data_IF_997164336168
#
_entry.id   IF_997164336168
#
_cell.length_a   1.000
_cell.length_b   1.000
_cell.length_c   1.000
_cell.angle_alpha   90.00
_cell.angle_beta   90.00
_cell.angle_gamma   90.00
#
_symmetry.space_group_name_H-M   'P 1'
#
loop_
_entity.id
_entity.type
_entity.pdbx_description
1 polymer ?
#
# COMPACT_ATOMS: atom_id res chain seq x y z
N UNK A 1 23.06 14.00 9.15
CA UNK A 1 23.34 13.16 8.16
C UNK A 1 23.26 11.49 8.00
N UNK A 2 22.18 10.83 8.39
CA UNK A 2 21.71 9.43 8.91
C UNK A 2 20.61 9.26 7.78
N UNK A 3 19.80 9.85 7.16
CA UNK A 3 18.63 9.70 6.42
C UNK A 3 18.75 9.07 5.07
N UNK A 4 20.23 9.24 4.21
CA UNK A 4 20.23 8.74 2.96
C UNK A 4 21.16 7.94 2.59
N UNK A 5 21.87 7.42 3.89
CA UNK A 5 22.55 5.93 3.53
C UNK A 5 21.67 4.59 3.83
N UNK A 6 20.19 4.91 4.20
CA UNK A 6 19.37 4.06 3.96
C UNK A 6 18.68 3.78 2.60
N UNK A 7 18.76 4.36 1.58
CA UNK A 7 18.23 4.15 0.80
C UNK A 7 19.14 3.79 -0.58
N UNK A 8 20.70 3.49 -0.31
CA UNK A 8 21.71 2.86 -1.45
C UNK A 8 21.35 1.46 -1.32
N UNK A 9 21.46 0.97 -0.22
CA UNK A 9 21.69 -0.78 -0.35
C UNK A 9 20.59 -1.70 -1.23
N UNK A 10 19.54 -0.82 -1.97
CA UNK A 10 18.66 -1.90 -2.60
C UNK A 10 18.97 -2.44 -3.64
N UNK A 11 19.76 -1.05 -4.70
CA UNK A 11 20.47 -1.43 -5.90
C UNK A 11 21.38 -2.47 -5.81
N UNK A 12 20.95 -4.16 -5.69
CA UNK A 12 21.52 -4.94 -6.09
C UNK A 12 20.97 -5.78 -6.96
N UNK A 13 21.56 -5.66 -8.27
CA UNK A 13 21.27 -6.16 -9.46
C UNK A 13 20.47 -7.79 -9.76
N UNK A 14 19.64 -7.59 -10.32
CA UNK A 14 19.14 -9.51 -10.25
C UNK A 14 19.94 -9.94 -11.58
N UNK A 15 20.56 -11.23 -11.25
CA UNK A 15 21.40 -11.64 -12.39
C UNK A 15 20.29 -12.43 -13.40
N UNK A 16 19.89 -12.53 -14.46
CA UNK A 16 19.34 -13.59 -15.29
C UNK A 16 19.61 -14.55 -14.94
N UNK A 17 19.20 -15.58 -13.67
CA UNK A 17 19.41 -17.18 -14.57
C UNK A 17 18.03 -17.86 -14.74
N UNK A 18 17.64 -18.31 -15.96
CA UNK A 18 16.74 -19.09 -15.91
C UNK A 18 16.30 -20.27 -15.69
N UNK A 19 15.16 -19.73 -14.53
CA UNK A 19 14.39 -20.74 -13.41
C UNK A 19 13.76 -21.90 -14.48
N UNK A 20 13.47 -23.22 -13.95
CA UNK A 20 12.50 -24.16 -14.61
C UNK A 20 11.06 -23.71 -14.18
N UNK A 21 10.11 -23.62 -14.65
CA UNK A 21 8.71 -23.56 -14.21
C UNK A 21 8.29 -23.28 -13.12
N UNK A 22 8.58 -22.02 -12.09
CA UNK A 22 7.92 -21.76 -11.77
C UNK A 22 6.42 -21.30 -11.37
N UNK A 23 5.37 -22.11 -11.17
CA UNK A 23 3.89 -21.97 -11.26
C UNK A 23 3.68 -20.73 -11.03
N UNK A 24 3.04 -20.00 -11.71
CA UNK A 24 2.81 -18.35 -11.93
C UNK A 24 2.04 -17.96 -10.26
N UNK A 25 2.50 -17.35 -9.27
CA UNK A 25 2.22 -17.26 -8.30
C UNK A 25 1.38 -15.86 -8.29
N UNK A 26 0.43 -16.20 -8.84
CA UNK A 26 -0.70 -14.75 -8.57
C UNK A 26 -1.16 -14.58 -7.17
N UNK A 27 -1.42 -13.54 -6.98
CA UNK A 27 -2.13 -12.46 -5.61
C UNK A 27 -3.34 -12.33 -5.71
N UNK A 28 -4.22 -12.74 -4.75
CA UNK A 28 -6.03 -12.61 -5.30
C UNK A 28 -6.01 -11.24 -4.78
N UNK A 29 -6.35 -10.43 -5.46
CA UNK A 29 -7.16 -8.64 -5.30
C UNK A 29 -7.99 -8.49 -4.08
N UNK A 30 -9.02 -9.72 -4.08
CA UNK A 30 -9.79 -9.39 -3.00
C UNK A 30 -8.92 -9.59 -1.54
N UNK A 31 -8.25 -10.75 -1.53
CA UNK A 31 -7.18 -11.41 -0.49
C UNK A 31 -6.30 -9.96 0.16
N UNK A 32 -5.69 -9.09 -0.85
CA UNK A 32 -5.18 -8.09 -0.72
C UNK A 32 -5.98 -7.20 0.23
N UNK A 33 -7.11 -6.45 -0.53
CA UNK A 33 -7.78 -5.96 0.16
C UNK A 33 -8.41 -6.21 1.66
N UNK A 34 -8.70 -7.34 1.63
CA UNK A 34 -9.27 -8.15 3.22
C UNK A 34 -8.07 -7.80 4.12
N UNK A 35 -6.89 -8.20 4.01
CA UNK A 35 -5.26 -7.45 4.44
C UNK A 35 -5.26 -6.28 5.24
N UNK A 36 -5.64 -5.20 3.96
CA UNK A 36 -5.24 -3.83 4.33
C UNK A 36 -6.48 -3.38 4.93
N UNK A 37 -7.43 -4.39 5.44
CA UNK A 37 -8.90 -4.21 6.05
C UNK A 37 -8.17 -3.86 7.16
N UNK A 38 -7.65 -5.02 7.43
CA UNK A 38 -6.90 -5.38 8.88
C UNK A 38 -5.71 -4.26 9.13
N UNK A 39 -4.78 -4.03 8.33
CA UNK A 39 -4.05 -2.91 8.63
C UNK A 39 -3.43 -2.62 7.62
N UNK A 40 -3.70 -1.26 7.90
CA UNK A 40 -3.38 -0.06 6.58
C UNK A 40 -1.78 -0.32 5.68
N UNK A 41 -2.12 -0.76 4.41
CA UNK A 41 -1.00 -0.79 3.63
C UNK A 41 -0.25 -2.26 3.49
N UNK A 42 -0.93 -3.56 4.43
CA UNK A 42 -0.71 -4.87 4.49
C UNK A 42 -0.84 -5.90 2.91
N UNK A 43 -2.12 -4.97 2.61
CA UNK A 43 -2.62 -5.61 1.02
C UNK A 43 -1.22 -5.42 -0.21
N UNK A 44 -0.42 -4.47 0.09
CA UNK A 44 0.36 -3.88 -0.74
C UNK A 44 1.82 -4.25 -0.46
N UNK A 45 2.03 -4.98 0.74
CA UNK A 45 2.90 -5.99 1.25
C UNK A 45 3.12 -7.47 0.40
N UNK A 46 1.74 -7.55 0.36
CA UNK A 46 1.18 -9.15 -0.32
C UNK A 46 1.30 -8.88 -1.53
N UNK A 47 1.31 -8.26 -2.26
CA UNK A 47 1.34 -8.07 -3.63
C UNK A 47 2.90 -7.25 -4.17
N UNK A 48 3.65 -7.62 -2.87
CA UNK A 48 4.70 -7.23 -3.71
C UNK A 48 5.26 -5.89 -3.27
N UNK A 49 4.50 -4.56 -3.50
CA UNK A 49 4.69 -3.38 -3.43
C UNK A 49 4.90 -2.38 -1.57
N UNK A 50 5.97 -3.28 -1.37
CA UNK A 50 6.17 -2.64 0.21
C UNK A 50 6.45 -1.43 0.50
N UNK A 51 6.87 -0.47 -0.48
CA UNK A 51 7.28 0.67 -0.34
C UNK A 51 5.94 1.46 -0.04
N UNK A 52 4.76 1.14 -0.92
CA UNK A 52 3.23 1.95 -0.78
C UNK A 52 2.77 1.15 -0.12
N UNK A 53 2.80 0.06 0.71
CA UNK A 53 2.69 -0.59 2.20
C UNK A 53 3.51 0.38 3.45
N UNK A 54 4.52 0.39 3.39
CA UNK A 54 5.21 1.67 4.41
C UNK A 54 4.33 2.87 4.35
N UNK A 55 4.28 3.73 3.49
CA UNK A 55 4.07 4.80 3.33
C UNK A 55 2.74 4.79 3.67
N UNK A 56 1.40 3.72 3.52
CA UNK A 56 0.08 3.74 4.01
C UNK A 56 -0.05 3.56 5.45
N UNK A 57 0.96 2.48 5.99
CA UNK A 57 0.94 2.30 7.42
C UNK A 57 1.15 3.75 8.21
N UNK A 58 2.72 4.25 8.05
CA UNK A 58 3.22 5.30 8.42
C UNK A 58 2.30 6.57 8.81
N UNK A 59 1.78 6.65 6.85
CA UNK A 59 0.14 7.54 6.98
C UNK A 59 -0.89 7.52 8.20
N UNK A 60 -1.22 6.76 7.97
CA UNK A 60 -2.66 6.24 8.56
C UNK A 60 -1.85 6.27 10.27
N UNK A 61 -0.83 5.56 10.59
CA UNK A 61 -0.07 5.61 12.52
C UNK A 61 0.15 7.18 12.67
N UNK A 62 0.34 8.16 12.00
CA UNK A 62 1.21 8.92 12.30
C UNK A 62 -0.13 9.97 12.35
N UNK A 63 -1.44 9.64 11.64
CA UNK A 63 -2.32 10.52 11.77
C UNK A 63 -3.24 10.13 12.96
N UNK A 64 -3.35 8.83 12.82
CA UNK A 64 -3.69 8.40 14.57
C UNK A 64 -3.02 9.10 15.88
N UNK A 65 -1.87 9.25 15.67
CA UNK A 65 -0.98 9.95 16.88
C UNK A 65 -1.53 11.54 16.70
N UNK A 66 -1.31 11.85 15.79
CA UNK A 66 -1.76 13.42 15.82
C UNK A 66 -3.18 13.39 16.26
N UNK A 67 -4.20 12.64 16.44
CA UNK A 67 -5.06 12.83 16.56
C UNK A 67 -5.62 12.59 18.67
N UNK A 68 -4.50 11.65 18.35
CA UNK A 68 -4.61 11.35 20.18
C UNK A 68 -3.41 12.50 20.89
N UNK A 69 -2.27 13.11 20.16
CA UNK A 69 -1.96 14.05 20.66
C UNK A 69 -2.62 15.36 20.81
N UNK A 70 -3.43 15.73 20.07
CA UNK A 70 -4.80 16.94 19.54
C UNK A 70 -5.72 16.40 20.56
N UNK A 71 -6.33 15.49 21.03
CA UNK A 71 -7.64 15.03 21.85
C UNK A 71 -6.85 15.62 23.48
N UNK A 72 -5.52 14.74 23.83
CA UNK A 72 -5.04 15.00 25.14
C UNK A 72 -5.14 16.79 25.31
N UNK A 73 -4.39 17.29 24.17
CA UNK A 73 -4.66 18.97 24.22
C UNK A 73 -5.91 19.54 24.29
N UNK A 74 -7.00 18.92 23.83
CA UNK A 74 -8.52 19.27 23.39
C UNK A 74 -8.53 19.36 24.85
N UNK A 75 -8.74 18.13 25.70
CA UNK A 75 -8.61 17.63 26.94
C UNK A 75 -8.31 18.38 27.87
N UNK A 76 -6.87 18.90 27.61
CA UNK A 76 -6.38 19.73 28.82
C UNK A 76 -6.99 21.43 28.78
N UNK A 77 -7.42 21.86 27.66
CA UNK A 77 -7.82 23.25 27.41
C UNK A 77 -9.39 23.35 27.76
N UNK A 78 -10.30 22.07 27.43
CA UNK A 78 -11.18 21.51 28.09
C UNK A 78 -11.48 22.14 29.44
N UNK A 79 -11.02 20.96 30.14
CA UNK A 79 -11.50 20.52 30.94
C UNK A 79 -10.65 21.42 32.23
N UNK A 80 -9.08 21.76 32.33
CA UNK A 80 -8.80 23.19 32.90
C UNK A 80 -8.49 24.38 32.53
N UNK A 81 -9.40 24.80 31.84
CA UNK A 81 -9.18 26.42 31.37
C UNK A 81 -10.57 26.79 31.05
N UNK A 82 -11.58 26.09 30.20
CA UNK A 82 -13.03 26.56 29.60
C UNK A 82 -13.99 25.74 30.93
N UNK A 83 -13.64 24.78 31.41
CA UNK A 83 -15.17 24.47 32.59
C UNK A 83 -15.55 25.25 33.61
N UNK A 84 -13.79 25.54 34.05
CA UNK A 84 -14.13 26.44 35.37
C UNK A 84 -14.48 27.89 35.13
N UNK A 85 -14.38 28.50 34.06
CA UNK A 85 -14.52 29.64 34.14
C UNK A 85 -16.15 29.58 33.33
N UNK A 86 -16.67 28.98 32.43
CA UNK A 86 -18.22 28.43 32.36
C UNK A 86 -18.94 27.80 32.91
N UNK A 87 -18.16 27.53 34.57
CA UNK A 87 -19.07 27.32 35.61
C UNK A 87 -20.08 28.34 36.38
N UNK A 88 -18.59 29.27 35.97
CA UNK A 88 -18.86 30.87 37.04
C UNK A 88 -20.22 31.55 36.31
N UNK A 89 -19.67 31.95 34.92
CA UNK A 89 -20.57 32.69 33.44
C UNK A 89 -20.03 32.01 32.42
N UNK A 90 -20.76 31.27 31.80
CA UNK A 90 -21.01 30.19 30.82
C UNK A 90 -21.22 31.48 29.54
N UNK A 91 -21.46 32.95 29.04
CA UNK A 91 -21.86 33.59 28.66
C UNK A 91 -20.41 34.65 28.67
N UNK A 92 -19.84 35.02 29.37
CA UNK A 92 -18.53 35.89 30.02
C UNK A 92 -17.50 35.62 28.40
N UNK A 93 -17.36 36.54 28.21
CA UNK A 93 -16.18 37.15 26.91
C UNK A 93 -15.16 35.96 27.07
N UNK A 94 -14.56 35.76 28.27
CA UNK A 94 -13.56 34.74 29.01
C UNK A 94 -13.92 33.52 28.37
N UNK A 95 -14.89 32.70 28.60
CA UNK A 95 -15.46 31.55 28.48
C UNK A 95 -15.76 31.60 27.39
N UNK A 96 -16.20 32.12 26.45
CA UNK A 96 -16.52 32.30 25.24
C UNK A 96 -14.95 31.96 24.34
N UNK A 97 -14.20 32.82 24.69
CA UNK A 97 -12.39 32.61 24.26
C UNK A 97 -11.55 31.24 24.45
N UNK A 98 -11.96 31.00 25.97
CA UNK A 98 -11.31 29.46 26.09
C UNK A 98 -12.20 28.23 25.14
N UNK A 99 -13.45 28.28 25.33
CA UNK A 99 -14.22 27.78 24.27
C UNK A 99 -13.48 27.56 23.17
N UNK A 100 -13.05 28.63 22.40
CA UNK A 100 -12.95 28.74 21.12
C UNK A 100 -11.54 27.98 20.63
N UNK A 101 -10.86 28.51 21.99
CA UNK A 101 -9.18 27.92 21.83
C UNK A 101 -9.43 25.97 21.77
N UNK A 102 -10.15 25.46 23.16
CA UNK A 102 -10.79 24.43 23.19
C UNK A 102 -11.49 23.91 21.50
N UNK A 103 -12.07 24.36 20.83
CA UNK A 103 -12.63 23.96 19.58
C UNK A 103 -11.83 24.01 18.71
N UNK A 104 -10.66 24.95 18.40
CA UNK A 104 -9.58 24.57 17.15
C UNK A 104 -9.00 23.44 17.54
N UNK A 105 -8.33 22.87 18.69
CA UNK A 105 -7.83 21.53 19.25
C UNK A 105 -8.76 20.43 18.67
N UNK A 106 -10.06 20.65 19.29
CA UNK A 106 -11.10 19.54 18.61
C UNK A 106 -11.27 19.43 16.79
N UNK A 107 -10.93 20.70 16.25
CA UNK A 107 -11.07 20.96 14.99
C UNK A 107 -9.71 20.15 14.15
N UNK A 108 -9.11 19.95 14.85
CA UNK A 108 -7.63 19.34 14.69
C UNK A 108 -7.23 18.06 14.90
N UNK A 109 -8.00 17.47 16.17
CA UNK A 109 -8.11 15.90 16.13
C UNK A 109 -9.49 15.45 15.06
N UNK A 110 -10.37 16.38 14.74
CA UNK A 110 -11.01 15.90 13.99
C UNK A 110 -10.60 15.55 12.51
N UNK A 111 -9.76 16.43 11.99
CA UNK A 111 -8.87 16.11 10.60
C UNK A 111 -8.05 15.51 10.56
N UNK A 112 -7.25 14.80 11.65
CA UNK A 112 -6.63 13.87 11.65
C UNK A 112 -7.62 12.30 11.92
N UNK A 113 -8.02 12.57 12.75
CA UNK A 113 -9.17 11.45 12.82
C UNK A 113 -9.56 10.70 10.84
N UNK A 114 -10.17 11.95 10.38
CA UNK A 114 -10.48 11.73 9.26
C UNK A 114 -9.25 11.52 8.41
N UNK A 115 -8.21 12.16 8.09
CA UNK A 115 -7.06 12.10 7.61
C UNK A 115 -6.54 10.11 8.01
N UNK A 116 -6.45 9.76 8.71
CA UNK A 116 -6.57 8.49 9.39
C UNK A 116 -7.11 7.28 8.24
N UNK A 117 -8.39 7.01 8.54
CA UNK A 117 -9.80 7.35 7.93
C UNK A 117 -9.45 6.70 6.25
N UNK A 118 -9.28 8.31 5.69
CA UNK A 118 -9.29 8.55 4.41
C UNK A 118 -7.81 7.82 3.93
N UNK A 119 -6.43 7.64 4.26
CA UNK A 119 -5.60 7.27 3.91
C UNK A 119 -5.82 5.86 4.41
N UNK A 120 -6.25 4.97 5.46
CA UNK A 120 -6.32 3.65 5.37
C UNK A 120 -7.54 2.88 4.22
N UNK A 121 -8.86 3.99 4.21
CA UNK A 121 -9.25 3.27 2.47
C UNK A 121 -8.60 3.84 1.27
N UNK A 122 -8.16 4.54 1.20
CA UNK A 122 -7.30 4.68 0.11
C UNK A 122 -6.20 3.31 -0.12
N UNK A 123 -5.83 2.86 1.26
CA UNK A 123 -4.95 1.74 0.98
C UNK A 123 -5.37 0.35 0.74
N UNK A 124 -6.48 0.31 0.93
CA UNK A 124 -7.88 -0.97 0.71
C UNK A 124 -7.54 -0.83 -1.42
N UNK A 125 -7.94 0.53 -1.90
CA UNK A 125 -8.09 0.96 -3.22
C UNK A 125 -6.81 0.23 -3.48
N UNK A 126 -5.61 0.99 -3.21
CA UNK A 126 -4.28 0.83 -4.06
C UNK A 126 -3.77 -0.49 -3.36
N UNK A 127 -4.12 -1.50 -2.50
CA UNK A 127 -4.02 -2.89 -2.61
C UNK A 127 -4.82 -3.66 -3.48
N UNK A 128 -6.03 -3.20 -3.85
CA UNK A 128 -6.18 -3.84 -5.03
C UNK A 128 -6.00 -3.80 -6.07
N UNK A 129 -5.86 -2.43 -6.26
CA UNK A 129 -4.83 -1.95 -8.02
C UNK A 129 -3.41 -2.85 -8.09
N UNK A 130 -3.20 -2.57 -6.80
CA UNK A 130 -1.52 -3.38 -7.00
C UNK A 130 -1.01 -4.95 -7.32
N UNK A 131 -2.07 -5.49 -6.55
CA UNK A 131 -2.41 -7.15 -6.63
C UNK A 131 -3.34 -7.08 -8.31
N UNK A 132 -3.80 -6.48 -8.83
CA UNK A 132 -4.07 -6.72 -9.91
C UNK A 132 -3.20 -6.25 -11.31
N UNK A 133 -2.12 -5.12 -10.64
CA UNK A 133 -1.22 -4.64 -11.81
C UNK A 133 -0.31 -6.07 -11.83
N UNK A 134 0.06 -6.86 -10.65
CA UNK A 134 1.27 -7.60 -9.86
C UNK A 134 0.79 -8.82 -10.89
N UNK A 135 -0.63 -9.10 -10.85
CA UNK A 135 -0.57 -10.75 -11.85
C UNK A 135 -1.18 -10.12 -13.60
N UNK A 136 -1.06 -8.89 -13.87
CA UNK A 136 -0.92 -8.81 -15.19
C UNK A 136 0.41 -8.66 -15.35
N UNK A 137 1.33 -8.18 -14.77
CA UNK A 137 2.75 -7.85 -15.09
C UNK A 137 3.46 -9.45 -15.53
N UNK A 138 3.15 -10.35 -13.94
CA UNK A 138 3.19 -11.79 -14.11
C UNK A 138 2.85 -12.61 -14.83
N UNK A 139 1.69 -12.49 -15.64
CA UNK A 139 1.20 -13.44 -16.66
C UNK A 139 2.05 -12.57 -18.03
N UNK A 140 1.78 -11.22 -18.16
CA UNK A 140 3.18 -10.92 -19.52
C UNK A 140 4.27 -10.93 -19.64
N UNK A 141 4.78 -11.63 -18.28
CA UNK A 141 6.56 -11.82 -18.38
C UNK A 141 6.50 -13.45 -19.05
N UNK A 142 5.63 -14.24 -18.32
CA UNK A 142 5.25 -15.76 -18.69
C UNK A 142 4.81 -15.73 -20.36
N UNK A 143 3.86 -15.08 -20.65
CA UNK A 143 3.96 -14.99 -22.53
C UNK A 143 4.85 -14.49 -22.85
N UNK A 144 5.90 -13.99 -23.02
CA UNK A 144 7.04 -13.18 -23.11
C UNK A 144 8.31 -14.30 -23.42
N UNK A 145 7.81 -15.17 -22.10
CA UNK A 145 8.80 -16.19 -21.70
C UNK A 145 9.04 -17.42 -22.75
N UNK A 146 7.43 -17.49 -23.00
CA UNK A 146 7.14 -18.64 -23.87
C UNK A 146 7.24 -17.99 -25.34
N UNK A 147 7.47 -16.63 -25.41
CA UNK A 147 7.10 -16.91 -26.78
C UNK A 147 8.79 -16.78 -27.61
N UNK A 148 9.91 -16.25 -26.61
CA UNK A 148 11.08 -16.47 -26.74
C UNK A 148 11.51 -17.74 -26.62
N UNK A 149 10.99 -18.74 -25.96
CA UNK A 149 11.50 -20.07 -26.15
C UNK A 149 10.81 -20.92 -27.54
N UNK A 150 9.44 -20.48 -27.79
CA UNK A 150 9.04 -20.93 -28.90
C UNK A 150 10.23 -20.57 -30.36
N UNK A 151 10.39 -19.28 -30.42
CA UNK A 151 11.41 -18.99 -30.87
C UNK A 151 12.99 -19.40 -31.51
N UNK A 152 13.39 -19.59 -30.27
CA UNK A 152 14.66 -20.44 -30.02
C UNK A 152 14.48 -22.31 -30.48
N UNK A 153 13.11 -22.63 -30.02
CA UNK A 153 13.10 -23.75 -30.51
C UNK A 153 12.96 -23.74 -32.11
N UNK A 154 11.67 -23.14 -32.71
CA UNK A 154 12.14 -23.01 -34.14
C UNK A 154 13.05 -22.44 -35.02
N UNK A 155 14.00 -21.83 -34.30
CA UNK A 155 15.84 -21.20 -34.80
C UNK A 155 16.03 -22.75 -35.15
N UNK A 156 16.56 -23.53 -33.56
CA UNK A 156 17.05 -25.07 -33.77
C UNK A 156 16.43 -26.02 -34.77
N UNK A 157 15.30 -25.69 -35.05
CA UNK A 157 14.37 -26.90 -35.96
C UNK A 157 15.24 -26.49 -37.62
N UNK A 158 15.59 -25.13 -38.11
CA UNK A 158 15.95 -24.50 -38.65
C UNK A 158 16.95 -24.87 -39.13
N UNK A 159 18.07 -25.33 -38.10
CA UNK A 159 19.82 -25.45 -38.58
C UNK A 159 19.85 -26.80 -38.19
N UNK A 160 18.51 -27.39 -38.10
CA UNK A 160 19.17 -28.99 -38.19
C UNK A 160 18.74 -29.43 -39.73
N UNK A 161 19.30 -29.79 -40.92
CA UNK A 161 19.11 -30.86 -42.02
C UNK A 161 18.00 -31.56 -41.47
N UNK A 162 16.79 -31.64 -41.69
CA UNK A 162 15.90 -32.45 -41.36
C UNK A 162 15.59 -33.90 -41.97
N UNK A 163 15.43 -34.69 -41.66
CA UNK A 163 15.03 -36.18 -42.02
C UNK A 163 13.44 -35.91 -41.69
N UNK A 164 12.89 -34.52 -41.45
CA UNK A 164 11.30 -34.69 -41.09
C UNK A 164 10.44 -35.29 -41.61
N UNK A 165 10.02 -36.87 -40.50
CA UNK A 165 8.73 -37.72 -41.16
C UNK A 165 7.52 -36.89 -40.37
N UNK A 166 7.07 -36.25 -41.15
CA UNK A 166 5.70 -35.43 -41.13
C UNK A 166 4.66 -36.42 -40.60
N UNK A 167 4.54 -36.74 -39.15
CA UNK A 167 3.37 -37.43 -38.51
C UNK A 167 2.25 -36.89 -38.11
N UNK A 168 1.41 -36.32 -39.52
CA UNK A 168 0.19 -35.56 -38.82
C UNK A 168 -0.63 -36.29 -37.70
N UNK A 169 -0.67 -36.09 -35.99
CA UNK A 169 -1.63 -36.45 -34.90
C UNK A 169 -2.66 -36.12 -35.28
N UNK A 170 -3.64 -36.47 -35.91
CA UNK A 170 -4.70 -35.89 -35.47
C UNK A 170 -5.43 -35.96 -33.65
N UNK A 171 -5.85 -34.77 -33.66
CA UNK A 171 -6.82 -34.36 -31.97
C UNK A 171 -8.25 -35.43 -32.25
N UNK A 172 -8.90 -36.16 -32.10
CA UNK A 172 -9.91 -36.46 -31.91
C UNK A 172 -10.47 -35.79 -29.93
#
# INVERSE_FOLDING_TARGET
>A
MLLISVLCLFFRGQISAAQPNEDLRLVSPIGAIGRSAVLPGWGQFYAHKRFLGATSFVGASGCLLGALITHQSFRNVYDNEYVPVALIDEKSPEALFQYNRANQRYKLRQFFLFAAAGVWAYSLIDSYVGANLYNAEAKANQLIDEMKRIEEWGVQLETTPTQLQLGIVKFF
#
